data_IF_388902819478
#
_entry.id   IF_388902819478
#
_cell.length_a   1.000
_cell.length_b   1.000
_cell.length_c   1.000
_cell.angle_alpha   90.00
_cell.angle_beta   90.00
_cell.angle_gamma   90.00
#
_symmetry.space_group_name_H-M   'P 1'
#
loop_
_entity.id
_entity.type
_entity.pdbx_description
1 polymer ?
#
# COMPACT_ATOMS: atom_id res chain seq x y z
N UNK A 1 -2.10 -59.93 -31.70
CA UNK A 1 -1.48 -59.79 -32.48
C UNK A 1 -2.43 -58.65 -33.34
N UNK A 2 -1.89 -57.43 -33.27
CA UNK A 2 -2.58 -56.73 -34.42
C UNK A 2 -1.58 -55.36 -34.66
N UNK A 3 -0.28 -55.17 -35.22
CA UNK A 3 -0.17 -54.06 -35.56
C UNK A 3 -0.64 -52.61 -35.75
N UNK A 4 -0.53 -51.59 -35.09
CA UNK A 4 -0.57 -50.06 -35.13
C UNK A 4 1.03 -49.66 -35.63
N UNK A 5 1.15 -49.25 -37.37
CA UNK A 5 1.80 -48.34 -37.86
C UNK A 5 2.04 -46.92 -37.16
N UNK A 6 2.93 -46.49 -37.38
CA UNK A 6 3.91 -45.07 -37.72
C UNK A 6 3.34 -44.89 -38.76
N UNK A 7 2.37 -43.95 -38.95
CA UNK A 7 2.28 -42.65 -39.61
C UNK A 7 1.03 -41.60 -39.80
N UNK A 8 1.17 -40.88 -38.84
CA UNK A 8 -0.18 -40.03 -39.40
C UNK A 8 -0.10 -38.72 -38.19
N UNK A 9 1.47 -37.95 -37.91
CA UNK A 9 1.60 -36.57 -36.91
C UNK A 9 2.20 -36.18 -38.08
N UNK A 10 2.12 -35.36 -38.61
CA UNK A 10 2.50 -34.41 -39.57
C UNK A 10 1.62 -33.19 -40.51
N UNK A 11 1.40 -32.17 -39.28
CA UNK A 11 0.72 -30.48 -40.26
C UNK A 11 -0.57 -30.45 -39.17
N UNK A 12 -0.23 -29.38 -38.44
CA UNK A 12 -0.86 -28.36 -38.68
C UNK A 12 -0.59 -26.88 -37.56
N UNK A 13 0.91 -26.90 -38.09
CA UNK A 13 1.00 -25.57 -37.50
C UNK A 13 0.15 -24.62 -37.82
N UNK A 14 -0.79 -24.40 -36.98
CA UNK A 14 -1.36 -23.04 -37.39
C UNK A 14 -1.07 -21.83 -36.30
N UNK A 15 -0.18 -21.05 -37.17
CA UNK A 15 0.02 -19.49 -36.70
C UNK A 15 -0.47 -18.80 -36.36
N UNK A 16 -0.71 -18.84 -34.86
CA UNK A 16 -1.41 -18.04 -33.60
C UNK A 16 -0.97 -16.69 -33.97
N UNK A 17 -1.77 -15.60 -34.51
CA UNK A 17 -1.66 -14.00 -34.97
C UNK A 17 -2.06 -14.04 -33.28
N UNK A 18 -1.50 -13.06 -32.55
CA UNK A 18 -1.77 -12.49 -31.57
C UNK A 18 -3.55 -11.77 -31.76
N UNK A 19 -4.17 -12.08 -30.86
CA UNK A 19 -5.27 -11.91 -30.86
C UNK A 19 -5.27 -10.66 -30.40
N UNK A 20 -5.44 -9.42 -30.82
CA UNK A 20 -5.44 -8.50 -30.39
C UNK A 20 -6.98 -7.89 -29.57
N UNK A 21 -7.02 -7.93 -28.40
CA UNK A 21 -7.59 -7.89 -27.59
C UNK A 21 -8.31 -6.36 -27.62
N UNK A 22 -9.31 -6.75 -28.53
CA UNK A 22 -10.36 -5.15 -28.43
C UNK A 22 -11.11 -5.14 -27.25
N UNK A 23 -10.71 -4.01 -26.26
CA UNK A 23 -11.40 -3.58 -24.85
C UNK A 23 -12.55 -2.91 -25.37
N UNK A 24 -13.85 -3.40 -25.47
CA UNK A 24 -14.66 -2.87 -25.94
C UNK A 24 -14.49 -0.97 -25.08
N UNK A 25 -14.30 -0.50 -26.09
CA UNK A 25 -14.70 1.03 -26.11
C UNK A 25 -16.20 1.21 -25.11
N UNK A 26 -15.96 1.51 -23.59
CA UNK A 26 -16.89 2.14 -22.94
C UNK A 26 -17.28 3.47 -23.05
N UNK A 27 -17.52 3.68 -24.07
CA UNK A 27 -18.44 5.03 -24.66
C UNK A 27 -19.73 5.65 -23.97
N UNK A 28 -20.28 4.57 -23.04
CA UNK A 28 -20.94 4.96 -21.75
C UNK A 28 -20.82 5.59 -20.62
N UNK A 29 -19.64 5.65 -20.25
CA UNK A 29 -19.43 6.08 -19.01
C UNK A 29 -19.61 8.06 -18.57
N UNK A 30 -18.85 8.38 -20.07
CA UNK A 30 -18.82 9.95 -19.52
C UNK A 30 -20.24 10.69 -18.97
N UNK A 31 -20.83 10.08 -18.65
CA UNK A 31 -22.25 11.45 -17.92
C UNK A 31 -22.48 11.26 -16.56
N UNK A 32 -21.94 10.40 -15.97
CA UNK A 32 -22.08 10.13 -14.30
C UNK A 32 -20.77 10.46 -13.52
N UNK A 33 -21.52 11.34 -12.50
CA UNK A 33 -20.38 11.68 -11.80
C UNK A 33 -19.11 10.96 -10.68
N UNK A 34 -17.76 10.91 -11.21
CA UNK A 34 -17.08 9.92 -10.58
C UNK A 34 -17.32 9.95 -8.78
N UNK A 35 -17.83 10.93 -8.52
CA UNK A 35 -17.59 10.72 -6.84
C UNK A 35 -19.46 9.73 -6.41
N UNK A 36 -20.10 9.75 -7.17
CA UNK A 36 -21.59 8.89 -7.10
C UNK A 36 -21.19 7.51 -6.93
N UNK A 37 -19.58 7.22 -7.80
CA UNK A 37 -19.19 6.06 -7.60
C UNK A 37 -18.18 5.78 -6.49
N UNK A 38 -17.40 6.75 -5.74
CA UNK A 38 -16.86 6.80 -4.55
C UNK A 38 -18.21 6.67 -3.32
N UNK A 39 -18.79 7.25 -3.42
CA UNK A 39 -19.87 7.51 -2.76
C UNK A 39 -20.40 5.55 -2.54
N UNK A 40 -20.79 5.40 -3.89
CA UNK A 40 -21.37 3.83 -3.70
C UNK A 40 -20.39 2.70 -3.06
N UNK A 41 -18.59 2.85 -3.14
CA UNK A 41 -18.03 1.95 -2.60
C UNK A 41 -17.55 2.29 -1.49
N UNK A 42 -18.11 3.33 -1.02
CA UNK A 42 -18.32 3.56 1.01
C UNK A 42 -19.49 2.51 1.54
N UNK A 43 -20.80 2.63 0.83
CA UNK A 43 -21.63 2.22 0.57
C UNK A 43 -21.93 0.87 0.79
N UNK A 44 -20.84 0.31 -0.04
CA UNK A 44 -20.79 -1.04 -0.09
C UNK A 44 -20.01 -2.02 0.79
N UNK A 45 -19.24 -1.00 1.41
CA UNK A 45 -18.23 -2.16 2.33
C UNK A 45 -19.57 -2.43 3.58
N UNK A 46 -18.73 -3.94 4.06
CA UNK A 46 -19.15 -4.18 4.89
C UNK A 46 -18.42 -4.30 6.23
N UNK A 47 -19.10 -3.47 7.43
CA UNK A 47 -18.38 -3.75 8.59
C UNK A 47 -18.16 -5.46 9.30
N UNK A 48 -16.82 -5.93 9.52
CA UNK A 48 -17.36 -6.94 10.25
C UNK A 48 -17.42 -7.02 12.16
N UNK A 49 -18.29 -7.93 12.27
CA UNK A 49 -19.31 -8.39 13.13
C UNK A 49 -18.84 -9.01 13.66
N UNK A 50 -18.41 -9.10 15.50
CA UNK A 50 -18.18 -10.34 16.03
C UNK A 50 -19.21 -10.78 17.46
N UNK A 51 -19.13 -12.29 17.48
CA UNK A 51 -19.79 -12.42 19.15
C UNK A 51 -19.35 -11.81 20.22
N UNK A 52 -20.54 -11.29 20.77
CA UNK A 52 -20.00 -10.55 21.94
C UNK A 52 -19.32 -11.58 23.28
N UNK A 53 -18.38 -11.86 23.05
CA UNK A 53 -17.02 -12.32 23.71
C UNK A 53 -16.12 -12.24 23.83
N UNK A 54 -15.59 -11.97 25.06
CA UNK A 54 -14.28 -11.30 25.09
C UNK A 54 -13.23 -12.93 25.49
N UNK A 55 -12.01 -12.92 24.95
CA UNK A 55 -10.71 -13.61 25.21
C UNK A 55 -9.52 -12.88 26.03
N UNK A 56 -9.25 -12.10 27.16
CA UNK A 56 -8.06 -11.13 27.23
C UNK A 56 -7.03 -11.65 27.70
N UNK A 57 -5.92 -11.32 26.80
CA UNK A 57 -4.78 -12.38 27.32
C UNK A 57 -4.04 -12.69 28.32
N UNK A 58 -4.60 -11.82 28.99
CA UNK A 58 -4.33 -12.47 30.27
C UNK A 58 -4.31 -13.75 31.31
N UNK A 59 -6.07 -14.42 31.48
CA UNK A 59 -6.45 -15.45 31.28
C UNK A 59 -5.47 -16.13 30.32
N UNK A 60 -4.57 -16.11 29.65
CA UNK A 60 -3.97 -17.07 28.79
C UNK A 60 -2.39 -17.18 29.26
N UNK A 61 -2.01 -16.02 30.27
CA UNK A 61 -0.66 -15.74 31.21
C UNK A 61 -0.39 -14.46 30.52
N UNK A 62 -0.32 -14.12 29.41
CA UNK A 62 0.10 -12.55 29.35
C UNK A 62 0.30 -11.53 30.35
N UNK A 63 1.60 -11.52 30.52
CA UNK A 63 2.18 -10.11 31.62
C UNK A 63 2.65 -8.84 30.79
N UNK A 64 1.96 -7.75 31.69
CA UNK A 64 1.61 -6.73 30.87
C UNK A 64 3.00 -5.87 31.45
N UNK A 65 4.18 -6.00 31.86
CA UNK A 65 5.60 -5.66 32.31
C UNK A 65 6.18 -5.42 31.07
N UNK A 66 5.95 -5.74 30.07
CA UNK A 66 6.98 -4.92 28.99
C UNK A 66 8.19 -5.63 28.78
N UNK A 67 8.57 -6.88 29.43
CA UNK A 67 9.50 -7.99 29.33
C UNK A 67 9.72 -9.07 29.33
N UNK A 68 8.13 -9.85 29.87
CA UNK A 68 7.86 -11.06 29.80
C UNK A 68 6.88 -10.95 28.13
N UNK A 69 7.54 -12.55 27.62
CA UNK A 69 7.43 -12.66 26.33
C UNK A 69 5.63 -13.08 26.19
N UNK A 70 4.68 -12.25 25.62
CA UNK A 70 3.25 -12.84 25.75
C UNK A 70 3.28 -13.18 24.15
N UNK A 71 3.74 -13.73 23.26
CA UNK A 71 3.26 -14.40 22.28
C UNK A 71 2.37 -15.82 22.10
N UNK A 72 3.27 -16.53 22.94
CA UNK A 72 2.24 -17.85 23.21
C UNK A 72 0.75 -17.36 24.12
N UNK A 73 0.62 -16.72 24.97
CA UNK A 73 -0.36 -16.47 25.24
C UNK A 73 -1.63 -15.62 24.33
N UNK A 74 -1.16 -14.65 23.74
CA UNK A 74 -1.71 -14.16 22.49
C UNK A 74 -2.18 -15.44 21.45
N UNK A 75 -1.35 -16.02 21.26
CA UNK A 75 -1.65 -17.07 20.40
C UNK A 75 -2.80 -18.20 21.12
N UNK A 76 -2.77 -18.64 22.19
CA UNK A 76 -4.05 -19.24 23.00
C UNK A 76 -5.08 -18.64 23.19
N UNK A 77 -4.88 -17.42 23.32
CA UNK A 77 -6.48 -16.77 22.97
C UNK A 77 -7.36 -16.53 21.97
N UNK A 78 -6.31 -16.37 20.81
CA UNK A 78 -6.57 -16.33 19.46
C UNK A 78 -7.19 -17.72 19.37
N UNK A 79 -6.54 -18.94 19.27
CA UNK A 79 -7.40 -20.14 19.09
C UNK A 79 -8.22 -20.41 20.18
N UNK A 80 -8.26 -19.79 21.28
CA UNK A 80 -9.43 -20.18 22.36
C UNK A 80 -11.02 -19.06 21.14
N UNK A 81 -10.56 -17.92 21.00
CA UNK A 81 -11.60 -17.38 20.40
C UNK A 81 -11.89 -17.74 19.12
N UNK A 82 -10.91 -18.74 18.03
CA UNK A 82 -11.42 -19.12 16.54
C UNK A 82 -12.44 -20.29 16.88
N UNK A 83 -11.91 -21.52 17.97
CA UNK A 83 -12.09 -22.42 18.94
C UNK A 83 -14.23 -21.83 18.81
N UNK A 84 -14.37 -20.84 19.85
CA UNK A 84 -15.38 -20.69 20.18
C UNK A 84 -16.32 -20.02 19.05
N UNK A 85 -15.99 -19.90 17.54
CA UNK A 85 -16.78 -19.14 16.26
C UNK A 85 -16.07 -17.85 16.84
N UNK A 86 -15.46 -17.49 17.24
CA UNK A 86 -15.00 -16.23 16.97
C UNK A 86 -15.23 -15.23 17.88
N UNK A 87 -14.97 -13.51 18.42
CA UNK A 87 -15.29 -12.71 19.38
C UNK A 87 -13.80 -12.03 19.23
N UNK A 88 -13.71 -11.09 20.33
CA UNK A 88 -12.56 -9.87 20.48
C UNK A 88 -11.80 -10.85 21.18
N UNK A 89 -10.47 -10.70 21.09
CA UNK A 89 -9.57 -10.91 21.66
C UNK A 89 -8.30 -9.82 22.14
N UNK A 90 -9.09 -9.37 23.90
CA UNK A 90 -8.82 -8.35 24.09
C UNK A 90 -6.81 -8.23 24.88
N UNK A 91 -6.42 -7.28 24.70
CA UNK A 91 -5.45 -6.61 25.30
C UNK A 91 -5.38 -5.70 26.23
N UNK A 92 -5.79 -6.09 27.55
CA UNK A 92 -6.25 -4.60 28.40
C UNK A 92 -5.15 -3.98 28.87
N UNK A 93 -4.95 -2.96 29.73
CA UNK A 93 -4.28 -1.75 30.05
C UNK A 93 -2.70 -2.71 30.78
N UNK A 94 -1.79 -2.18 29.98
CA UNK A 94 -0.09 -2.50 30.13
C UNK A 94 0.89 -2.99 28.79
N UNK A 95 1.82 -3.22 28.81
CA UNK A 95 2.87 -3.27 27.83
C UNK A 95 2.97 -4.53 27.87
N UNK A 96 2.62 -5.60 26.50
CA UNK A 96 2.72 -6.47 26.78
C UNK A 96 4.02 -6.81 25.42
N UNK A 97 4.83 -7.48 25.68
CA UNK A 97 6.07 -7.75 24.39
C UNK A 97 5.75 -8.85 23.71
N UNK A 98 5.67 -8.65 22.79
CA UNK A 98 5.38 -10.11 22.12
C UNK A 98 6.17 -10.14 20.54
N UNK A 99 6.25 -11.28 20.07
CA UNK A 99 6.72 -11.75 18.65
C UNK A 99 5.47 -11.88 17.72
N UNK A 100 5.14 -12.33 16.43
CA UNK A 100 4.56 -12.30 15.65
C UNK A 100 2.86 -12.79 15.91
N UNK A 101 2.21 -12.05 15.60
CA UNK A 101 0.70 -12.36 16.01
C UNK A 101 0.06 -12.91 14.31
N UNK A 102 -0.76 -14.41 14.78
CA UNK A 102 -1.60 -14.64 13.30
C UNK A 102 -2.69 -13.98 14.04
N UNK A 103 -3.56 -13.16 13.28
CA UNK A 103 -4.99 -13.56 13.07
C UNK A 103 -5.46 -14.80 12.32
N UNK A 104 -6.88 -14.91 12.83
CA UNK A 104 -7.73 -16.22 12.37
C UNK A 104 -8.74 -15.35 11.94
N UNK A 105 -9.88 -16.20 10.81
CA UNK A 105 -11.32 -15.30 10.67
C UNK A 105 -11.93 -15.36 11.67
N UNK A 106 -12.91 -14.64 11.73
CA UNK A 106 -13.59 -13.88 12.80
C UNK A 106 -13.14 -13.71 14.36
N UNK A 107 -11.70 -12.85 14.24
CA UNK A 107 -11.06 -12.77 15.40
C UNK A 107 -10.84 -11.12 15.18
N UNK A 108 -11.28 -10.14 16.33
CA UNK A 108 -10.84 -8.58 16.28
C UNK A 108 -9.72 -8.76 17.80
N UNK A 109 -9.17 -8.77 16.93
CA UNK A 109 -7.89 -8.14 18.13
C UNK A 109 -8.05 -6.63 18.47
N UNK A 110 -8.45 -6.31 19.91
CA UNK A 110 -8.92 -5.41 20.68
C UNK A 110 -7.51 -4.89 21.44
N UNK A 111 -7.43 -3.79 21.60
CA UNK A 111 -6.12 -3.34 22.61
C UNK A 111 -7.36 -1.74 23.29
N UNK A 112 -7.24 -1.73 24.37
CA UNK A 112 -7.87 -0.84 25.40
C UNK A 112 -7.27 0.35 25.21
N UNK A 113 -7.31 1.72 25.45
CA UNK A 113 -7.14 2.31 25.50
C UNK A 113 -5.69 2.88 25.55
N UNK A 114 -4.62 2.40 26.96
CA UNK A 114 -3.64 2.48 27.13
C UNK A 114 -2.70 0.71 27.29
N UNK A 115 -3.21 0.43 25.97
CA UNK A 115 -2.80 -0.87 25.91
C UNK A 115 -1.28 -0.59 25.14
N UNK A 116 -0.76 -1.24 25.33
CA UNK A 116 0.68 -1.42 24.40
C UNK A 116 0.90 -2.42 24.22
N UNK A 117 0.86 -3.26 22.54
CA UNK A 117 1.59 -4.39 22.04
C UNK A 117 2.99 -3.83 21.58
N UNK A 118 4.28 -4.28 22.27
CA UNK A 118 5.63 -3.91 21.94
C UNK A 118 5.73 -5.30 21.33
N UNK A 119 6.38 -5.03 19.87
CA UNK A 119 7.12 -5.65 19.15
C UNK A 119 8.75 -6.28 19.33
N UNK A 120 9.13 -7.36 19.86
CA UNK A 120 10.62 -7.80 19.83
C UNK A 120 11.16 -7.50 18.67
N UNK A 121 12.81 -7.40 18.67
CA UNK A 121 13.34 -7.57 17.33
C UNK A 121 14.43 -9.05 17.51
N UNK A 122 13.77 -9.70 18.37
CA UNK A 122 14.20 -11.58 18.03
C UNK A 122 13.76 -12.05 16.91
N UNK A 123 14.41 -12.10 15.97
CA UNK A 123 14.12 -12.55 14.75
C UNK A 123 13.33 -14.06 14.66
N UNK A 124 13.81 -15.10 15.83
CA UNK A 124 12.91 -16.27 16.30
C UNK A 124 11.61 -16.34 16.65
N UNK A 125 11.17 -15.25 17.11
CA UNK A 125 9.98 -15.13 17.15
C UNK A 125 9.16 -14.97 15.30
N UNK A 126 9.24 -14.74 14.48
CA UNK A 126 9.09 -14.68 13.39
C UNK A 126 8.70 -15.93 12.68
N UNK A 127 8.08 -16.80 12.89
CA UNK A 127 7.89 -17.51 11.58
C UNK A 127 8.40 -17.57 10.05
N UNK A 128 8.87 -18.22 9.18
CA UNK A 128 8.85 -17.62 8.29
C UNK A 128 7.10 -18.41 7.00
N UNK A 129 6.57 -17.43 6.77
CA UNK A 129 5.73 -17.33 5.87
C UNK A 129 5.68 -16.75 4.10
N UNK A 130 4.82 -17.54 4.21
CA UNK A 130 4.31 -16.66 2.47
C UNK A 130 4.04 -15.68 2.48
N UNK A 131 4.50 -14.55 1.54
CA UNK A 131 4.30 -13.40 2.20
C UNK A 131 4.53 -12.49 0.81
N UNK A 132 4.59 -11.07 0.73
CA UNK A 132 4.84 -10.05 -0.11
C UNK A 132 5.95 -9.17 0.39
N UNK A 133 6.92 -8.51 -0.21
CA UNK A 133 8.19 -7.85 -0.05
C UNK A 133 8.57 -6.62 -1.45
N UNK A 134 8.14 -5.87 -1.25
CA UNK A 134 8.21 -4.63 -2.47
C UNK A 134 7.32 -5.24 -3.66
N UNK A 135 6.30 -5.79 -3.40
CA UNK A 135 5.64 -6.12 -4.28
C UNK A 135 5.79 -7.55 -5.01
N UNK A 136 7.05 -8.51 -4.30
CA UNK A 136 7.32 -9.22 -4.93
C UNK A 136 6.93 -10.66 -3.86
N UNK A 137 6.57 -11.71 -4.18
CA UNK A 137 6.09 -12.77 -3.59
C UNK A 137 6.86 -13.87 -3.53
N UNK A 138 6.97 -14.09 -1.75
CA UNK A 138 8.06 -15.04 -1.48
C UNK A 138 7.84 -15.56 0.05
N UNK A 139 8.65 -16.89 0.03
CA UNK A 139 8.62 -17.30 1.23
C UNK A 139 10.00 -15.94 2.32
N UNK A 140 9.39 -15.30 3.82
CA UNK A 140 10.33 -14.68 4.54
C UNK A 140 9.74 -14.46 5.74
N UNK A 141 9.88 -13.99 7.00
CA UNK A 141 9.80 -13.51 8.35
C UNK A 141 8.37 -13.43 8.03
N UNK A 142 7.43 -13.44 9.45
CA UNK A 142 6.07 -12.75 8.97
C UNK A 142 6.06 -11.38 9.53
N UNK A 143 5.45 -10.65 8.78
CA UNK A 143 4.83 -9.35 9.17
C UNK A 143 4.71 -9.67 10.45
N UNK A 144 4.33 -8.49 11.56
CA UNK A 144 4.35 -8.23 12.83
C UNK A 144 2.57 -9.10 13.21
N UNK A 145 1.50 -8.62 12.54
CA UNK A 145 0.50 -8.98 12.76
C UNK A 145 0.18 -9.44 11.08
N UNK A 146 -0.05 -10.79 11.23
CA UNK A 146 -0.48 -11.33 9.50
C UNK A 146 -1.64 -12.30 9.70
N UNK A 147 -2.06 -12.42 8.95
CA UNK A 147 -3.60 -13.08 8.42
C UNK A 147 -3.21 -13.35 7.20
N UNK A 148 -3.77 -14.85 6.78
CA UNK A 148 -3.47 -15.32 5.41
C UNK A 148 -5.09 -16.12 5.08
N UNK A 149 -5.69 -15.89 3.77
CA UNK A 149 -6.96 -16.39 3.62
C UNK A 149 -8.42 -16.51 4.49
N UNK A 150 -7.99 -15.18 5.13
CA UNK A 150 -9.10 -15.59 6.62
C UNK A 150 -10.25 -14.12 6.05
N UNK A 151 -11.32 -14.53 6.87
CA UNK A 151 -12.38 -13.47 6.56
C UNK A 151 -13.23 -12.95 7.89
N UNK A 152 -13.46 -11.51 7.61
CA UNK A 152 -14.32 -11.15 9.20
C UNK A 152 -12.67 -10.87 9.88
N UNK A 153 -12.18 -10.15 9.75
CA UNK A 153 -10.97 -9.56 10.52
C UNK A 153 -11.05 -7.88 11.22
N UNK A 154 -10.83 -7.71 12.54
CA UNK A 154 -10.24 -6.26 12.74
C UNK A 154 -9.68 -6.51 13.81
N UNK A 155 -8.48 -5.13 13.99
CA UNK A 155 -7.51 -4.33 14.62
C UNK A 155 -8.39 -3.69 15.31
N UNK A 156 -8.61 -3.46 16.58
CA UNK A 156 -9.67 -2.00 17.12
C UNK A 156 -9.05 -1.41 18.24
N UNK A 157 -9.80 -0.76 19.02
CA UNK A 157 -9.30 -0.33 20.12
C UNK A 157 -8.07 1.31 19.99
N UNK A 158 -8.14 2.18 20.74
CA UNK A 158 -6.89 3.15 21.18
C UNK A 158 -5.74 3.26 21.24
N UNK A 159 -5.48 1.85 21.61
CA UNK A 159 -4.07 1.43 22.10
C UNK A 159 -2.86 1.21 20.93
N UNK A 160 -2.01 0.85 21.09
CA UNK A 160 -0.99 1.09 20.28
C UNK A 160 0.10 0.25 20.36
N UNK A 161 0.14 0.00 18.41
CA UNK A 161 0.82 -0.95 18.35
C UNK A 161 2.30 -0.61 18.01
N UNK A 162 3.31 -0.71 18.68
CA UNK A 162 4.59 -0.38 18.73
C UNK A 162 5.46 -1.43 18.29
N UNK A 163 6.43 -1.31 17.21
CA UNK A 163 6.97 -2.31 15.90
C UNK A 163 8.62 -1.75 17.17
N UNK A 164 9.29 -1.53 17.68
CA UNK A 164 9.87 -0.96 18.34
C UNK A 164 11.60 -0.59 17.92
N UNK A 165 11.18 -0.34 16.37
CA UNK A 165 11.84 -0.17 15.23
C UNK A 165 13.23 1.41 15.68
N UNK A 166 13.96 1.36 15.36
CA UNK A 166 14.88 2.28 15.68
C UNK A 166 16.47 1.62 14.59
N UNK A 167 17.30 2.97 14.85
CA UNK A 167 19.05 2.58 14.09
C UNK A 167 19.51 1.47 14.56
N UNK A 168 18.94 0.76 15.78
CA UNK A 168 19.91 0.13 16.54
C UNK A 168 18.72 -1.10 16.39
N UNK A 169 17.78 -1.41 16.06
CA UNK A 169 17.04 -2.68 15.69
C UNK A 169 15.97 -2.35 13.95
N UNK A 170 16.15 -3.48 13.30
CA UNK A 170 15.21 -2.79 12.22
C UNK A 170 15.82 -2.20 11.25
N UNK A 171 15.95 -0.95 11.37
CA UNK A 171 15.87 -0.09 10.35
C UNK A 171 17.76 -0.05 9.86
N UNK A 172 18.76 -0.40 10.78
CA UNK A 172 20.28 -0.90 10.54
C UNK A 172 20.44 -1.43 9.56
N UNK A 173 19.05 -2.14 8.84
CA UNK A 173 19.51 -3.24 8.01
C UNK A 173 19.29 -2.69 6.62
N UNK A 174 18.51 -1.60 6.50
CA UNK A 174 18.28 -0.94 5.77
C UNK A 174 19.61 0.23 5.60
N UNK A 175 19.45 0.99 6.68
CA UNK A 175 20.48 1.92 6.61
C UNK A 175 21.55 1.96 7.89
N UNK A 176 22.78 1.10 7.67
CA UNK A 176 23.55 0.59 8.66
C UNK A 176 24.66 1.87 8.55
N UNK A 177 24.55 2.97 8.15
CA UNK A 177 25.22 4.30 8.49
C UNK A 177 26.01 4.86 6.97
N UNK A 178 26.40 6.02 7.11
CA UNK A 178 26.80 6.87 6.11
C UNK A 178 27.45 6.06 4.92
N UNK A 179 27.42 5.96 3.79
CA UNK A 179 28.03 5.34 2.77
C UNK A 179 28.79 4.42 3.06
N UNK A 180 27.30 3.41 3.76
CA UNK A 180 27.94 1.51 3.74
C UNK A 180 25.99 1.51 3.11
N UNK A 181 26.51 0.53 2.22
CA UNK A 181 25.01 -0.20 1.48
C UNK A 181 24.40 -0.79 2.45
N UNK A 182 22.66 -0.90 2.40
CA UNK A 182 22.13 -1.87 3.12
C UNK A 182 22.20 -2.95 3.19
N UNK A 183 22.02 -3.49 4.52
CA UNK A 183 22.71 -5.26 4.81
C UNK A 183 21.34 -5.99 3.80
N UNK A 184 20.63 -5.16 3.23
CA UNK A 184 19.12 -5.99 2.84
C UNK A 184 19.50 -6.16 0.91
N UNK A 185 20.39 -5.28 0.60
CA UNK A 185 20.58 -5.05 -0.77
C UNK A 185 20.63 -6.19 -1.36
N UNK A 186 21.37 -7.18 -1.27
CA UNK A 186 21.97 -8.39 -1.74
C UNK A 186 20.63 -9.17 -1.85
N UNK A 187 19.77 -9.32 -0.66
CA UNK A 187 18.92 -10.07 -0.94
C UNK A 187 17.52 -9.81 -1.63
N UNK A 188 17.76 -8.39 -1.70
CA UNK A 188 17.13 -7.52 -2.45
C UNK A 188 16.93 -7.85 -3.83
N UNK A 189 18.38 -7.65 -4.50
CA UNK A 189 18.69 -8.01 -5.50
C UNK A 189 17.98 -9.92 -6.68
N UNK A 190 18.68 -10.48 -5.40
CA UNK A 190 18.46 -11.87 -5.20
C UNK A 190 16.84 -11.86 -5.79
N UNK A 191 16.08 -11.44 -5.15
CA UNK A 191 14.51 -11.66 -4.84
C UNK A 191 14.06 -10.95 -6.08
N UNK A 192 14.45 -9.89 -6.80
CA UNK A 192 14.26 -9.04 -8.17
C UNK A 192 14.57 -10.13 -8.97
N UNK A 193 15.79 -10.57 -9.25
CA UNK A 193 16.52 -11.51 -9.95
C UNK A 193 15.89 -13.12 -9.93
N UNK A 194 15.33 -13.50 -9.18
CA UNK A 194 14.58 -15.05 -9.16
C UNK A 194 12.81 -14.62 -9.80
N UNK A 195 12.21 -13.59 -9.27
CA UNK A 195 11.29 -13.33 -10.08
C UNK A 195 11.39 -13.36 -11.54
N UNK A 196 12.16 -12.15 -11.94
CA UNK A 196 12.66 -12.20 -13.50
C UNK A 196 12.73 -13.69 -14.23
N UNK A 197 13.62 -14.39 -13.59
CA UNK A 197 14.13 -15.79 -14.03
C UNK A 197 12.74 -16.53 -13.52
N UNK A 198 11.47 -16.04 -13.11
CA UNK A 198 10.21 -16.91 -13.00
C UNK A 198 10.44 -18.06 -11.98
N UNK A 199 11.21 -18.03 -11.29
CA UNK A 199 11.78 -19.08 -9.98
C UNK A 199 10.33 -19.00 -9.39
N UNK A 200 10.03 -20.03 -8.90
CA UNK A 200 8.50 -20.39 -8.35
C UNK A 200 8.53 -20.20 -6.56
N UNK A 201 7.57 -19.48 -6.21
CA UNK A 201 7.42 -18.69 -4.98
C UNK A 201 8.03 -19.71 -3.91
N UNK A 202 7.93 -21.00 -3.84
CA UNK A 202 8.11 -21.59 -2.73
C UNK A 202 9.69 -21.71 -2.46
N UNK A 203 10.14 -21.46 -3.74
CA UNK A 203 11.86 -21.19 -3.97
C UNK A 203 12.22 -20.41 -3.45
N UNK A 204 11.90 -18.98 -3.43
CA UNK A 204 12.05 -18.06 -2.82
C UNK A 204 12.42 -17.75 -1.59
N UNK A 205 13.11 -18.41 -0.94
CA UNK A 205 13.40 -18.44 0.95
C UNK A 205 14.57 -17.78 1.38
N UNK A 206 13.75 -16.91 2.06
CA UNK A 206 14.35 -15.53 2.46
C UNK A 206 14.09 -16.07 3.91
N UNK A 207 15.30 -15.37 5.32
CA UNK A 207 15.28 -15.47 6.62
C UNK A 207 16.36 -14.40 7.01
N UNK A 208 16.15 -14.43 8.37
CA UNK A 208 16.94 -13.46 9.00
C UNK A 208 18.49 -12.85 8.75
N UNK A 209 18.92 -13.93 7.62
CA UNK A 209 20.53 -13.31 7.34
C UNK A 209 20.15 -12.74 6.49
N UNK A 210 19.03 -12.61 5.36
CA UNK A 210 18.41 -11.99 4.38
C UNK A 210 18.37 -10.44 4.53
N UNK A 211 17.80 -10.10 5.99
CA UNK A 211 17.63 -8.62 6.60
C UNK A 211 16.64 -7.71 5.33
N UNK A 212 15.41 -8.74 5.00
CA UNK A 212 14.75 -8.36 4.49
C UNK A 212 13.17 -8.23 5.54
N UNK A 213 12.88 -6.56 5.75
CA UNK A 213 12.36 -6.59 7.21
C UNK A 213 10.72 -6.95 7.16
N UNK A 214 10.48 -7.45 7.99
CA UNK A 214 9.21 -7.42 8.32
C UNK A 214 7.98 -6.32 8.34
N UNK A 215 6.82 -6.08 7.27
CA UNK A 215 5.85 -5.57 7.50
C UNK A 215 5.32 -5.61 8.59
N UNK A 216 4.61 -4.53 8.93
CA UNK A 216 3.83 -4.28 10.24
C UNK A 216 2.27 -5.28 10.05
N UNK A 217 1.45 -4.67 9.28
CA UNK A 217 -0.06 -5.28 9.51
C UNK A 217 0.12 -5.51 8.17
N UNK A 218 -0.31 -6.70 8.22
CA UNK A 218 -0.06 -7.41 6.71
C UNK A 218 -1.36 -8.63 6.25
N UNK A 219 -2.94 -8.56 6.59
CA UNK A 219 -3.23 -9.15 5.85
C UNK A 219 -3.41 -9.58 4.45
N UNK A 220 -3.79 -11.01 4.13
CA UNK A 220 -2.86 -11.30 2.87
C UNK A 220 -4.03 -12.21 2.27
N UNK A 221 -4.85 -11.98 1.21
CA UNK A 221 -5.72 -12.74 0.31
C UNK A 221 -7.24 -12.66 1.04
N UNK A 222 -7.34 -11.80 2.08
CA UNK A 222 -8.36 -11.94 3.06
C UNK A 222 -9.91 -10.64 2.45
N UNK A 223 -10.46 -10.86 3.44
CA UNK A 223 -11.66 -10.19 3.13
C UNK A 223 -12.53 -9.82 4.05
N UNK A 224 -13.28 -8.32 4.68
CA UNK A 224 -13.88 -8.20 5.43
C UNK A 224 -13.03 -7.35 6.78
N UNK A 225 -12.25 -6.55 6.42
CA UNK A 225 -11.14 -6.20 7.18
C UNK A 225 -11.27 -4.65 7.88
N UNK A 226 -11.13 -4.56 9.35
CA UNK A 226 -11.27 -3.96 9.86
C UNK A 226 -10.13 -2.74 10.63
N UNK A 227 -10.00 -1.53 10.33
CA UNK A 227 -8.12 -1.39 11.51
C UNK A 227 -8.77 -0.22 12.16
N UNK A 228 -9.31 0.10 12.75
CA UNK A 228 -9.97 0.90 13.75
C UNK A 228 -9.10 1.77 14.85
N UNK A 229 -8.74 3.18 15.28
CA UNK A 229 -8.58 3.47 16.50
C UNK A 229 -6.98 3.64 17.04
N UNK A 230 -6.71 2.97 16.46
CA UNK A 230 -4.88 2.59 17.20
C UNK A 230 -4.10 4.36 16.51
N UNK A 231 -2.95 3.42 17.54
CA UNK A 231 -1.92 4.26 17.40
C UNK A 231 -0.58 3.24 16.98
N UNK A 232 -0.13 3.50 15.19
CA UNK A 232 1.18 2.48 15.44
C UNK A 232 2.04 3.24 15.53
N UNK A 233 3.34 2.90 15.73
CA UNK A 233 4.39 3.44 15.86
C UNK A 233 5.70 2.52 15.62
N UNK A 234 7.02 3.18 15.15
CA UNK A 234 8.42 2.59 15.00
C UNK A 234 8.43 1.13 14.48
N UNK A 235 7.38 1.84 13.11
CA UNK A 235 7.62 0.20 12.34
C UNK A 235 8.48 -0.40 11.24
N UNK A 236 9.12 -1.62 11.31
CA UNK A 236 10.23 -2.02 10.94
C UNK A 236 10.23 -1.69 9.71
N UNK A 237 9.26 -1.78 8.47
CA UNK A 237 8.93 -1.29 6.66
C UNK A 237 7.76 -0.65 6.79
N UNK A 238 6.76 -1.40 6.06
CA UNK A 238 5.71 -0.52 5.40
C UNK A 238 4.61 -0.69 6.66
N UNK A 239 3.63 0.05 7.36
CA UNK A 239 3.23 -0.21 8.28
C UNK A 239 1.84 -1.08 8.34
N UNK A 240 0.40 -0.12 7.33
CA UNK A 240 -0.79 -1.21 7.11
C UNK A 240 -0.67 -1.81 5.65
N UNK A 241 -0.26 -2.95 5.31
CA UNK A 241 -0.15 -3.11 4.17
C UNK A 241 -1.21 -4.62 3.62
N UNK A 242 -2.31 -4.54 3.44
CA UNK A 242 -3.74 -5.41 3.01
C UNK A 242 -2.61 -5.53 1.70
N UNK A 243 -2.81 -6.58 1.27
CA UNK A 243 -2.51 -7.25 -0.03
C UNK A 243 -3.40 -8.46 -0.54
N UNK A 244 -3.58 -8.00 -1.75
CA UNK A 244 -5.00 -9.07 -2.74
C UNK A 244 -6.40 -9.17 -1.62
N UNK A 245 -6.32 -7.77 -0.93
CA UNK A 245 -7.47 -8.13 0.03
C UNK A 245 -8.70 -7.48 -0.79
N UNK A 246 -9.97 -7.78 0.26
CA UNK A 246 -11.49 -7.25 -0.48
C UNK A 246 -12.21 -6.88 0.26
N UNK A 247 -12.77 -5.45 0.73
CA UNK A 247 -13.32 -4.58 1.59
C UNK A 247 -12.58 -4.58 2.86
N UNK A 248 -11.47 -3.45 2.46
CA UNK A 248 -10.61 -3.08 3.64
C UNK A 248 -11.12 -1.46 4.38
N UNK A 249 -11.13 -1.49 5.31
CA UNK A 249 -11.31 0.27 6.33
C UNK A 249 -10.54 -0.12 6.91
N UNK A 250 -9.59 1.04 6.66
CA UNK A 250 -8.66 1.83 7.99
C UNK A 250 -9.04 3.28 8.32
N UNK A 251 -9.95 3.34 9.70
CA UNK A 251 -10.50 4.35 9.82
C UNK A 251 -9.56 5.18 11.12
N UNK A 252 -9.27 6.23 11.28
CA UNK A 252 -9.26 7.13 12.42
C UNK A 252 -8.11 6.56 13.36
N UNK A 253 -7.06 5.73 12.16
CA UNK A 253 -5.66 5.18 12.77
C UNK A 253 -4.34 6.86 12.52
N UNK A 254 -3.52 6.61 13.99
CA UNK A 254 -2.75 7.51 13.98
C UNK A 254 -1.72 6.88 13.89
N UNK A 255 -0.97 6.77 12.04
CA UNK A 255 0.38 6.48 12.32
C UNK A 255 1.69 7.27 12.25
N UNK A 256 2.72 7.24 13.02
CA UNK A 256 3.85 7.70 13.68
C UNK A 256 5.21 6.75 13.44
N UNK A 257 6.01 7.01 12.16
CA UNK A 257 7.04 6.19 12.32
C UNK A 257 8.03 6.71 10.64
N UNK A 258 9.33 7.16 11.49
CA UNK A 258 10.23 7.57 10.52
C UNK A 258 11.39 7.12 9.92
N UNK A 259 11.22 5.63 9.94
CA UNK A 259 12.45 5.03 9.30
C UNK A 259 12.21 4.57 7.84
N UNK A 260 13.20 4.03 7.78
CA UNK A 260 13.45 3.66 6.37
C UNK A 260 11.98 3.00 5.62
N UNK A 261 11.78 3.29 4.85
CA UNK A 261 10.27 2.62 4.15
C UNK A 261 9.36 2.41 4.68
N UNK A 262 9.07 3.46 5.90
CA UNK A 262 7.65 4.03 6.97
C UNK A 262 6.90 4.63 6.10
N UNK A 263 6.57 3.57 5.37
CA UNK A 263 5.06 4.04 4.76
C UNK A 263 3.91 3.76 5.31
N UNK A 264 3.05 4.57 6.13
CA UNK A 264 1.70 4.56 6.29
C UNK A 264 0.49 3.38 5.79
N UNK A 265 0.24 3.39 4.78
CA UNK A 265 -0.65 2.38 4.54
C UNK A 265 -0.59 2.45 2.50
N UNK A 266 -0.37 1.17 2.42
CA UNK A 266 0.03 0.33 1.53
C UNK A 266 -0.96 -0.71 0.93
N UNK A 267 -2.30 -0.35 0.67
CA UNK A 267 -3.01 -1.42 -0.07
C UNK A 267 -2.49 -2.02 -1.41
N UNK A 268 -2.32 -3.21 -1.53
CA UNK A 268 -1.45 -3.80 -2.61
C UNK A 268 -2.54 -4.95 -3.39
N UNK A 269 -2.43 -4.58 -4.38
CA UNK A 269 -3.57 -5.42 -5.13
C UNK A 269 -5.29 -5.61 -4.47
N UNK A 270 -5.65 -4.37 -3.92
CA UNK A 270 -7.20 -4.68 -3.12
C UNK A 270 -8.16 -3.95 -3.94
N UNK A 271 -9.17 -4.34 -3.09
CA UNK A 271 -10.26 -4.02 -3.76
C UNK A 271 -11.70 -3.12 -2.85
N UNK A 272 -12.03 -2.32 -3.18
CA UNK A 272 -12.92 -1.61 -2.30
C UNK A 272 -12.23 -1.54 -1.03
N UNK A 273 -11.58 -0.43 -1.21
CA UNK A 273 -10.69 -0.13 0.22
C UNK A 273 -11.38 1.23 0.75
N UNK A 274 -11.29 1.83 1.70
CA UNK A 274 -11.91 3.27 2.50
C UNK A 274 -10.60 3.35 3.44
N UNK A 275 -10.01 4.61 3.54
CA UNK A 275 -8.91 4.84 4.19
C UNK A 275 -10.08 5.89 4.63
N UNK A 276 -9.99 6.58 6.08
CA UNK A 276 -10.79 7.61 6.72
C UNK A 276 -10.67 8.07 7.95
N UNK A 277 -10.73 9.49 8.05
CA UNK A 277 -10.10 10.26 9.10
C UNK A 277 -8.62 9.63 9.77
N UNK A 278 -8.09 9.20 8.95
CA UNK A 278 -6.22 8.92 9.54
C UNK A 278 -5.08 10.07 9.76
N UNK A 279 -4.40 9.69 10.25
CA UNK A 279 -3.04 10.71 10.43
C UNK A 279 -2.05 10.06 10.13
N UNK A 280 -1.37 10.55 9.21
CA UNK A 280 0.26 10.18 8.54
C UNK A 280 1.25 11.12 8.76
N UNK A 281 2.02 10.20 9.82
CA UNK A 281 3.59 10.93 10.10
C UNK A 281 4.88 10.10 9.60
N UNK A 282 5.17 10.47 8.47
CA UNK A 282 5.56 8.97 8.09
C UNK A 282 7.17 9.54 7.98
N UNK A 283 8.23 8.35 7.27
CA UNK A 283 9.38 8.39 6.89
C UNK A 283 9.57 7.99 5.34
N UNK A 284 8.17 7.44 5.01
CA UNK A 284 8.35 7.53 3.20
C UNK A 284 6.64 7.67 2.63
N UNK A 285 5.90 7.32 2.09
CA UNK A 285 5.11 7.97 1.61
C UNK A 285 3.84 7.65 2.45
N UNK A 286 2.98 8.35 2.97
CA UNK A 286 1.92 8.44 3.40
C UNK A 286 0.84 7.28 3.28
N UNK A 287 -0.14 7.48 2.30
CA UNK A 287 -0.70 6.23 1.71
C UNK A 287 -0.07 5.90 0.25
N UNK A 288 0.43 4.67 -0.10
CA UNK A 288 0.35 4.46 -1.17
C UNK A 288 0.33 2.99 -1.86
N UNK A 289 -0.73 3.26 -2.99
CA UNK A 289 -1.40 2.23 -3.56
C UNK A 289 -0.26 1.57 -4.63
N UNK A 290 -0.54 0.20 -4.53
CA UNK A 290 0.80 -0.89 -5.26
C UNK A 290 -0.49 -1.81 -5.72
N UNK A 291 0.56 -2.37 -6.90
CA UNK A 291 -0.05 -3.73 -7.42
C UNK A 291 0.86 -4.79 -7.94
N UNK A 292 1.82 -4.89 -7.08
CA UNK A 292 2.96 -5.99 -7.69
C UNK A 292 3.85 -5.40 -8.23
N UNK A 293 5.19 -5.51 -8.34
CA UNK A 293 6.62 -5.10 -8.99
C UNK A 293 6.89 -6.36 -10.03
N UNK A 294 6.81 -5.48 -11.39
CA UNK A 294 7.43 -6.22 -12.87
C UNK A 294 6.72 -7.38 -12.68
N UNK A 295 7.25 -8.56 -13.21
CA UNK A 295 6.62 -9.71 -13.92
C UNK A 295 5.91 -10.54 -12.24
N UNK A 296 5.93 -10.36 -11.45
CA UNK A 296 5.29 -10.92 -10.23
C UNK A 296 4.00 -9.84 -10.38
N UNK A 297 3.91 -8.30 -10.67
CA UNK A 297 2.37 -7.64 -10.32
C UNK A 297 1.92 -8.62 -11.83
N UNK A 298 2.69 -8.16 -13.13
CA UNK A 298 2.01 -8.71 -14.16
C UNK A 298 1.29 -10.21 -14.31
N UNK A 299 1.62 -11.04 -13.69
CA UNK A 299 1.66 -12.17 -13.26
C UNK A 299 0.39 -12.65 -12.74
N UNK A 300 0.24 -12.10 -11.24
CA UNK A 300 -1.01 -11.50 -10.83
C UNK A 300 -2.22 -10.83 -11.72
N UNK A 301 -1.64 -9.52 -12.67
CA UNK A 301 -2.55 -9.05 -12.49
C UNK A 301 -3.48 -8.84 -12.25
N UNK A 302 -3.55 -8.28 -11.36
CA UNK A 302 -4.79 -7.62 -10.04
C UNK A 302 -4.51 -6.02 -9.91
N UNK A 303 -5.06 -5.39 -10.35
CA UNK A 303 -5.07 -3.93 -10.17
C UNK A 303 -5.33 -3.46 -8.86
N UNK A 304 -4.77 -2.44 -8.09
CA UNK A 304 -5.65 -1.64 -6.81
C UNK A 304 -6.66 -0.85 -7.24
N UNK A 305 -8.04 -1.17 -6.79
CA UNK A 305 -9.07 -0.77 -7.33
C UNK A 305 -10.07 -0.31 -6.13
N UNK A 306 -10.92 0.93 -6.60
CA UNK A 306 -12.41 1.22 -5.75
C UNK A 306 -11.62 1.85 -4.80
N UNK A 307 -10.56 2.90 -4.46
CA UNK A 307 -10.60 3.44 -3.13
C UNK A 307 -10.70 4.49 -3.23
N UNK A 308 -11.26 4.82 -1.98
CA UNK A 308 -11.51 5.82 -1.23
C UNK A 308 -10.86 6.25 -0.14
N UNK A 309 -10.34 7.38 -0.59
CA UNK A 309 -9.21 8.16 1.10
C UNK A 309 -10.23 9.37 1.34
N UNK A 310 -10.63 9.48 2.36
CA UNK A 310 -10.84 10.93 2.96
C UNK A 310 -10.80 11.48 4.22
N UNK A 311 -10.58 12.84 4.47
CA UNK A 311 -10.50 13.11 6.30
C UNK A 311 -9.67 13.07 6.46
N UNK A 312 -8.49 12.66 5.47
CA UNK A 312 -7.41 12.10 6.38
C UNK A 312 -6.11 13.45 6.54
N UNK A 313 -5.14 13.36 7.58
CA UNK A 313 -4.15 14.57 7.57
C UNK A 313 -2.86 13.84 7.00
N UNK A 314 -2.42 14.04 6.40
CA UNK A 314 -0.94 14.04 5.91
C UNK A 314 0.65 15.15 6.69
N UNK A 315 0.84 14.47 7.26
CA UNK A 315 2.18 15.41 7.73
C UNK A 315 3.54 15.07 6.89
N UNK A 316 4.76 14.50 7.69
CA UNK A 316 5.86 14.36 7.02
C UNK A 316 5.85 12.94 6.12
N UNK A 317 6.66 12.88 5.12
CA UNK A 317 6.63 11.63 4.12
C UNK A 317 6.78 12.40 2.55
N UNK A 318 7.56 11.64 1.79
CA UNK A 318 7.41 11.24 0.23
C UNK A 318 6.23 11.79 -0.80
N UNK A 319 5.40 10.94 -0.24
CA UNK A 319 3.43 12.34 -0.78
C UNK A 319 2.85 11.54 -0.11
N UNK A 320 1.61 12.34 0.07
CA UNK A 320 0.40 12.42 0.91
C UNK A 320 -0.64 11.38 0.10
N UNK A 321 -0.65 11.51 -1.16
CA UNK A 321 -1.68 10.27 -1.69
C UNK A 321 -0.54 9.86 -3.00
N UNK A 322 -0.41 8.36 -3.02
CA UNK A 322 0.80 7.76 -3.72
C UNK A 322 0.32 7.09 -4.60
N UNK A 323 0.83 6.78 -5.91
CA UNK A 323 0.58 5.56 -6.68
C UNK A 323 1.79 5.23 -7.52
N UNK A 324 2.18 3.70 -6.50
CA UNK A 324 3.21 3.32 -7.52
C UNK A 324 3.97 3.11 -6.34
N UNK A 325 5.48 2.59 -6.49
CA UNK A 325 5.99 2.42 -7.66
C UNK A 325 5.74 1.08 -8.32
N UNK A 326 5.27 0.11 -7.08
CA UNK A 326 5.08 -1.32 -7.15
C UNK A 326 3.63 -1.71 -7.88
N UNK A 327 3.87 -1.08 -9.35
CA UNK A 327 2.08 -1.09 -9.58
C UNK A 327 1.71 -1.98 -11.81
N UNK A 328 3.15 -2.79 -11.36
CA UNK A 328 2.43 -3.47 -12.17
C UNK A 328 1.07 -4.38 -13.30
N UNK A 329 0.38 -4.19 -11.89
CA UNK A 329 -0.51 -4.55 -12.06
C UNK A 329 -1.77 -4.02 -12.53
N UNK A 330 -1.44 -2.61 -12.26
CA UNK A 330 -2.25 -1.20 -12.77
C UNK A 330 -2.73 -0.73 -11.40
N UNK A 331 -3.81 0.65 -11.32
CA UNK A 331 -4.63 1.06 -10.69
C UNK A 331 -5.87 2.21 -10.93
N UNK A 332 -6.87 1.59 -10.61
CA UNK A 332 -8.61 2.40 -11.46
C UNK A 332 -8.92 3.24 -10.35
N UNK A 333 -10.03 4.28 -10.47
CA UNK A 333 -11.28 4.34 -8.92
C UNK A 333 -10.69 4.52 -8.01
N UNK A 334 -9.61 5.65 -7.96
CA UNK A 334 -8.81 6.07 -7.13
C UNK A 334 -9.47 7.76 -6.63
N UNK A 335 -10.23 7.57 -5.43
CA UNK A 335 -10.37 9.31 -4.95
C UNK A 335 -10.13 9.48 -3.73
N UNK A 336 -9.77 10.82 -3.65
CA UNK A 336 -8.98 11.15 -2.70
C UNK A 336 -9.64 12.51 -2.23
N UNK A 337 -10.61 13.09 -1.14
CA UNK A 337 -11.19 14.07 -0.65
C UNK A 337 -11.67 14.48 0.63
N UNK A 338 -11.50 16.18 0.78
CA UNK A 338 -11.05 16.56 2.32
C UNK A 338 -10.33 16.24 2.77
N UNK A 339 -8.89 16.23 2.30
CA UNK A 339 -8.07 15.48 3.31
C UNK A 339 -6.87 17.28 3.87
N UNK A 340 -6.36 17.34 4.54
CA UNK A 340 -5.29 18.11 4.75
C UNK A 340 -3.81 17.69 4.43
N UNK A 341 -2.93 18.33 4.05
CA UNK A 341 -1.60 17.54 3.83
C UNK A 341 -1.18 19.57 4.55
N UNK A 342 0.29 19.05 5.25
CA UNK A 342 0.88 20.41 5.73
C UNK A 342 2.20 19.89 6.52
N UNK A 343 3.29 20.13 5.58
CA UNK A 343 4.75 19.90 6.34
C UNK A 343 5.73 20.72 5.39
N UNK A 344 6.62 20.94 5.43
CA UNK A 344 8.20 21.47 4.36
C UNK A 344 8.78 19.91 4.45
N UNK A 345 8.46 18.99 5.43
CA UNK A 345 9.04 17.48 4.94
C UNK A 345 7.74 16.51 4.29
N UNK A 346 6.74 16.98 3.87
CA UNK A 346 6.09 16.18 2.66
C UNK A 346 6.67 16.56 1.41
N UNK A 347 7.33 15.93 0.62
CA UNK A 347 7.87 16.31 -0.61
C UNK A 347 6.21 16.59 -1.75
N UNK A 348 5.16 15.75 -1.58
CA UNK A 348 4.16 15.89 -2.67
C UNK A 348 3.07 15.39 -2.36
N UNK A 349 1.92 16.17 -2.82
CA UNK A 349 0.50 15.72 -2.21
C UNK A 349 0.31 14.94 -3.18
N UNK A 350 0.01 14.84 -4.33
CA UNK A 350 -0.37 13.63 -5.31
C UNK A 350 1.15 13.13 -6.35
N UNK A 351 0.97 12.14 -6.20
CA UNK A 351 2.59 11.62 -6.34
C UNK A 351 2.08 10.21 -7.32
N UNK A 352 2.14 10.00 -8.55
CA UNK A 352 2.09 9.38 -9.50
C UNK A 352 3.36 8.52 -9.91
N UNK A 353 4.09 7.18 -9.54
CA UNK A 353 5.31 7.13 -9.54
C UNK A 353 5.22 5.97 -10.73
N UNK A 354 6.09 5.57 -11.55
CA UNK A 354 6.40 4.28 -12.48
C UNK A 354 7.18 4.67 -13.45
N UNK A 355 7.75 3.44 -14.08
CA UNK A 355 8.93 3.12 -15.30
C UNK A 355 8.57 1.94 -16.17
N UNK A 356 9.39 1.98 -17.41
CA UNK A 356 9.20 1.49 -18.51
C UNK A 356 9.41 -0.49 -17.79
N UNK A 357 10.07 -0.38 -16.56
CA UNK A 357 10.00 -2.31 -16.33
C UNK A 357 9.20 -2.47 -15.70
N UNK A 358 8.11 -1.67 -15.02
CA UNK A 358 7.01 -1.61 -14.12
C UNK A 358 5.65 -1.92 -15.05
N UNK A 359 5.86 -0.86 -16.01
CA UNK A 359 4.20 -0.32 -16.83
C UNK A 359 3.38 -0.34 -15.71
N UNK A 360 1.95 -0.67 -16.06
CA UNK A 360 0.85 -0.28 -15.58
C UNK A 360 -0.02 0.50 -16.05
N UNK A 361 -1.27 0.14 -16.23
CA UNK A 361 -1.91 1.33 -16.61
C UNK A 361 -3.57 1.76 -15.43
N UNK A 362 -2.43 3.13 -15.45
CA UNK A 362 -3.11 3.84 -13.98
C UNK A 362 -4.09 5.42 -14.52
N UNK A 363 -5.36 4.54 -14.22
CA UNK A 363 -6.52 5.85 -14.76
C UNK A 363 -7.96 6.02 -13.59
N UNK A 364 -8.65 6.66 -14.09
CA UNK A 364 -9.88 6.96 -12.91
C UNK A 364 -9.25 7.94 -11.88
N UNK A 365 -7.99 8.64 -11.49
CA UNK A 365 -7.68 9.29 -10.29
C UNK A 365 -8.49 10.50 -10.46
N UNK A 366 -9.09 10.96 -9.18
CA UNK A 366 -9.79 11.86 -8.78
C UNK A 366 -9.35 12.26 -7.25
N UNK A 367 -9.17 13.78 -7.54
CA UNK A 367 -8.49 14.06 -5.99
C UNK A 367 -9.40 16.04 -6.07
N UNK A 368 -10.29 16.17 -4.70
CA UNK A 368 -11.17 17.15 -4.88
C UNK A 368 -11.07 17.50 -3.04
N UNK A 369 -10.98 18.74 -3.17
CA UNK A 369 -11.25 19.86 -2.12
C UNK A 369 -10.43 19.44 -0.72
N UNK A 370 -8.66 19.60 -1.38
CA UNK A 370 -7.91 19.01 -0.43
C UNK A 370 -7.04 20.50 -0.33
N UNK A 371 -6.96 20.62 1.40
CA UNK A 371 -6.31 21.80 1.48
C UNK A 371 -4.59 21.52 1.85
N UNK A 372 -3.61 21.97 1.18
CA UNK A 372 -2.37 22.05 1.52
C UNK A 372 -1.89 23.38 2.09
N UNK A 373 -0.90 23.28 3.07
CA UNK A 373 -0.55 24.04 3.71
C UNK A 373 0.43 24.45 2.98
N UNK A 374 1.87 23.35 2.86
CA UNK A 374 3.19 23.22 2.35
C UNK A 374 3.82 21.99 1.55
N UNK A 375 3.80 21.80 0.92
CA UNK A 375 4.92 20.48 0.48
C UNK A 375 6.18 21.13 -0.41
N UNK A 376 7.46 20.04 -0.31
CA UNK A 376 8.55 20.51 -0.40
C UNK A 376 8.98 20.89 -2.25
N UNK A 377 8.28 20.17 -2.60
CA UNK A 377 8.49 20.06 -4.12
C UNK A 377 7.48 20.19 -5.18
N UNK A 378 6.27 19.52 -5.44
CA UNK A 378 5.19 19.63 -6.20
C UNK A 378 3.79 19.55 -5.72
N UNK A 379 2.67 20.16 -6.10
CA UNK A 379 1.51 19.54 -5.62
C UNK A 379 0.70 18.31 -6.30
N UNK A 380 1.40 18.43 -7.62
CA UNK A 380 1.35 17.35 -8.36
C UNK A 380 1.96 16.45 -9.12
N UNK A 381 2.79 15.70 -8.83
CA UNK A 381 3.78 14.73 -9.53
C UNK A 381 3.09 13.50 -10.34
N UNK A 382 3.61 13.64 -11.42
CA UNK A 382 3.62 12.13 -12.56
C UNK A 382 4.58 11.91 -12.84
N UNK A 383 5.05 10.77 -12.42
CA UNK A 383 6.87 11.15 -13.22
C UNK A 383 7.45 9.50 -13.68
N UNK A 384 7.37 9.42 -15.20
CA UNK A 384 7.91 7.72 -15.41
C UNK A 384 9.28 7.46 -15.36
N UNK A 385 10.30 8.27 -14.89
CA UNK A 385 11.56 8.20 -14.84
C UNK A 385 12.17 7.89 -13.03
N UNK A 386 11.17 7.06 -12.62
CA UNK A 386 11.15 6.76 -11.10
C UNK A 386 12.49 5.60 -11.19
N UNK A 387 13.29 4.84 -10.52
CA UNK A 387 14.61 3.99 -10.11
C UNK A 387 14.28 3.78 -11.87
N UNK A 388 14.57 2.75 -12.38
CA UNK A 388 14.82 2.49 -13.89
C UNK A 388 14.07 2.91 -15.36
N UNK A 389 13.65 4.15 -15.25
CA UNK A 389 13.12 4.56 -15.87
C UNK A 389 12.79 4.32 -16.95
N UNK A 390 13.72 4.54 -18.21
CA UNK A 390 13.24 3.84 -19.98
C UNK A 390 13.77 2.95 -19.68
N UNK A 391 14.43 1.76 -19.16
CA UNK A 391 15.13 0.79 -19.08
C UNK A 391 14.48 -0.63 -19.46
N UNK A 392 13.38 -0.72 -19.52
CA UNK A 392 12.42 -1.80 -19.70
C UNK A 392 11.63 -1.75 -21.04
N UNK A 393 10.51 -2.73 -21.20
CA UNK A 393 10.04 -3.05 -22.53
C UNK A 393 8.38 -2.72 -22.55
N UNK A 394 7.47 -2.04 -21.04
CA UNK A 394 6.60 -2.14 -20.59
C UNK A 394 6.35 -0.89 -19.99
N UNK A 395 5.81 -0.01 -20.97
CA UNK A 395 5.17 1.19 -21.18
C UNK A 395 4.33 1.33 -20.27
N UNK A 396 4.31 2.91 -19.28
CA UNK A 396 2.87 2.73 -18.66
C UNK A 396 2.12 3.60 -19.47
N UNK A 397 0.88 3.70 -18.88
CA UNK A 397 -0.24 4.20 -19.49
C UNK A 397 -0.92 4.91 -18.29
N UNK A 398 -0.93 6.27 -18.54
CA UNK A 398 -1.58 7.07 -16.95
C UNK A 398 -2.06 8.02 -17.66
N UNK A 399 -3.49 8.15 -17.40
CA UNK A 399 -4.88 8.76 -18.32
C UNK A 399 -5.76 8.88 -16.63
N UNK A 400 -6.94 10.02 -17.68
CA UNK A 400 -7.74 10.73 -16.55
C UNK A 400 -7.86 10.69 -15.22
N UNK A 401 -6.76 11.66 -14.91
CA UNK A 401 -6.35 12.38 -13.26
C UNK A 401 -7.29 13.73 -13.34
N UNK A 402 -7.93 13.77 -12.20
CA UNK A 402 -8.59 15.22 -12.08
C UNK A 402 -8.31 15.80 -10.92
N UNK A 403 -7.89 16.59 -10.39
CA UNK A 403 -7.50 17.48 -9.55
C UNK A 403 -8.48 18.77 -9.55
N UNK A 404 -9.26 18.96 -8.41
CA UNK A 404 -10.52 19.96 -8.34
C UNK A 404 -10.71 20.46 -7.07
N UNK A 405 -10.73 21.98 -6.90
CA UNK A 405 -11.07 22.80 -5.67
C UNK A 405 -9.64 22.47 -4.69
N UNK A 406 -8.56 22.29 -5.24
CA UNK A 406 -7.14 22.33 -4.33
C UNK A 406 -6.77 23.53 -4.13
N UNK A 407 -6.63 23.93 -2.95
CA UNK A 407 -5.64 24.74 -2.63
C UNK A 407 -4.11 24.27 -2.09
N UNK A 408 -3.11 24.88 -2.68
CA UNK A 408 -2.02 25.18 -1.94
C UNK A 408 -1.62 26.72 -1.21
N UNK A 409 -0.69 26.87 -0.20
CA UNK A 409 0.25 27.92 -0.16
C UNK A 409 1.73 27.88 -0.68
N UNK A 410 2.25 27.13 -0.75
CA UNK A 410 3.31 26.69 -0.91
C UNK A 410 4.16 25.92 -1.30
N UNK A 411 4.91 25.37 -2.71
CA UNK A 411 5.03 24.24 -3.06
C UNK A 411 6.28 25.21 -4.08
N UNK A 412 7.54 23.89 -4.32
CA UNK A 412 8.75 24.25 -5.48
C UNK A 412 7.71 24.33 -6.60
N UNK A 413 6.75 23.34 -7.00
CA UNK A 413 6.60 23.58 -8.18
C UNK A 413 4.54 23.02 -8.48
N UNK A 414 4.12 23.70 -9.35
CA UNK A 414 2.45 23.05 -8.92
C UNK A 414 2.30 21.81 -9.85
N UNK A 415 2.85 21.84 -10.90
CA UNK A 415 2.87 20.51 -11.22
C UNK A 415 4.33 20.05 -11.81
N UNK A 416 4.53 18.40 -12.00
CA UNK A 416 5.76 17.90 -12.16
C UNK A 416 5.41 16.67 -12.78
N UNK A 417 5.11 16.58 -14.39
CA UNK A 417 4.67 15.91 -15.01
C UNK A 417 5.70 15.43 -15.97
N UNK A 418 6.29 13.91 -15.96
CA UNK A 418 7.44 13.60 -16.54
C UNK A 418 6.99 12.05 -17.92
N UNK A 419 6.52 12.05 -18.33
CA UNK A 419 5.86 11.24 -19.46
C UNK A 419 7.38 10.55 -20.18
N UNK A 420 7.34 9.46 -21.29
CA UNK A 420 8.06 8.98 -22.12
C UNK A 420 7.31 9.73 -23.37
N UNK A 421 8.62 9.88 -24.79
CA UNK A 421 8.46 10.57 -25.71
C UNK A 421 7.00 9.31 -26.63
N UNK A 422 7.17 8.21 -26.05
CA UNK A 422 6.56 6.76 -26.68
C UNK A 422 4.94 6.74 -26.02
N UNK A 423 5.15 7.08 -24.52
CA UNK A 423 4.23 6.79 -23.76
C UNK A 423 3.97 8.49 -23.10
N UNK A 424 3.32 9.18 -23.61
CA UNK A 424 2.96 10.75 -22.81
C UNK A 424 2.07 9.87 -21.81
N UNK A 425 2.27 11.09 -20.66
CA UNK A 425 0.70 11.58 -19.97
C UNK A 425 -0.41 11.84 -20.44
N UNK A 426 -1.44 11.81 -20.11
CA UNK A 426 -2.70 12.21 -21.28
C UNK A 426 -3.61 12.43 -20.28
N UNK A 427 -4.82 13.46 -20.38
CA UNK A 427 -5.99 13.06 -19.78
C UNK A 427 -5.56 13.56 -18.20
N UNK A 428 -4.81 15.02 -18.33
CA UNK A 428 -4.87 15.53 -16.66
C UNK A 428 -6.02 17.22 -16.47
N UNK A 429 -6.55 16.82 -15.70
CA UNK A 429 -7.51 18.03 -15.37
C UNK A 429 -7.46 18.94 -14.27
N UNK A 430 -7.26 19.92 -14.24
CA UNK A 430 -7.20 20.83 -12.84
C UNK A 430 -8.81 21.71 -13.27
N UNK A 431 -8.84 21.76 -12.19
CA UNK A 431 -10.69 22.75 -11.98
C UNK A 431 -10.59 23.49 -10.77
N UNK A 432 -11.07 24.88 -11.11
CA UNK A 432 -11.10 25.32 -9.54
C UNK A 432 -9.78 25.47 -8.68
N UNK A 433 -9.19 25.28 -9.14
CA UNK A 433 -7.64 25.17 -8.09
C UNK A 433 -7.06 26.71 -7.84
N UNK A 434 -6.17 26.67 -6.80
CA UNK A 434 -5.03 27.61 -6.12
C UNK A 434 -4.51 27.65 -5.71
N UNK A 435 -2.82 27.66 -6.19
CA UNK A 435 -1.79 27.36 -5.94
C UNK A 435 -0.62 28.53 -5.53
N UNK A 436 -0.41 28.90 -4.53
CA UNK A 436 0.22 30.61 -3.59
C UNK A 436 1.41 29.65 -3.55
N UNK A 437 2.42 30.53 -3.47
CA UNK A 437 4.01 30.40 -3.13
C UNK A 437 4.53 29.11 -4.15
N UNK A 438 4.00 29.35 -5.40
CA UNK A 438 5.06 28.38 -6.53
C UNK A 438 6.13 29.20 -6.20
N UNK A 439 7.17 28.39 -6.53
CA UNK A 439 8.85 28.91 -6.60
C UNK A 439 9.45 28.91 -7.65
N UNK A 440 8.95 28.05 -8.91
CA UNK A 440 9.09 27.60 -10.11
C UNK A 440 7.97 27.17 -11.18
N UNK A 441 8.62 27.21 -12.22
CA UNK A 441 7.46 27.05 -13.38
C UNK A 441 7.35 25.78 -13.10
N UNK A 442 5.82 24.61 -14.26
CA UNK A 442 6.04 23.74 -14.08
C UNK A 442 6.82 23.13 -14.86
N UNK A 443 6.82 21.50 -14.53
CA UNK A 443 7.78 20.83 -15.41
C UNK A 443 6.68 20.13 -16.42
N UNK A 444 6.87 20.24 -17.63
CA UNK A 444 5.87 19.49 -18.90
C UNK A 444 6.85 18.22 -19.31
N UNK A 445 6.77 17.15 -19.64
CA UNK A 445 7.59 16.69 -20.58
C UNK A 445 6.44 15.28 -20.74
N UNK A 446 6.42 15.28 -22.41
CA UNK A 446 5.49 14.33 -22.80
C UNK A 446 4.05 14.27 -22.58
N UNK A 447 3.59 15.39 -22.41
CA UNK A 447 1.87 15.25 -21.79
C UNK A 447 1.23 15.97 -22.83
N UNK A 448 0.49 15.25 -23.19
CA UNK A 448 -0.90 15.30 -23.94
C UNK A 448 -2.41 15.74 -23.36
N UNK A 449 -2.97 16.30 -23.63
CA UNK A 449 -4.58 16.94 -23.25
C UNK A 449 -4.32 17.48 -21.40
N UNK A 450 -3.54 18.01 -21.52
CA UNK A 450 -3.79 18.78 -20.27
C UNK A 450 -4.85 20.21 -20.31
N UNK A 451 -5.82 19.72 -18.89
CA UNK A 451 -7.04 21.21 -19.22
C UNK A 451 -6.62 21.29 -18.07
N UNK A 452 -7.09 23.33 -18.02
CA UNK A 452 -7.08 23.94 -16.95
C UNK A 452 -7.97 24.64 -16.91
N UNK A 453 -8.47 24.80 -15.95
CA UNK A 453 -9.84 25.64 -15.85
C UNK A 453 -10.10 26.10 -14.33
N UNK A 454 -10.07 27.15 -14.39
CA UNK A 454 -10.41 28.80 -13.42
C UNK A 454 -9.10 27.77 -12.22
N UNK A 455 -7.97 27.86 -13.13
CA UNK A 455 -6.81 27.80 -12.31
C UNK A 455 -5.67 29.11 -12.16
N UNK A 456 -5.02 29.25 -10.82
CA UNK A 456 -4.15 30.34 -10.19
C UNK A 456 -3.36 30.08 -9.80
N UNK A 457 -2.25 30.50 -10.59
CA UNK A 457 -1.30 30.15 -9.52
C UNK A 457 -0.23 31.47 -9.58
N UNK A 458 -0.04 31.81 -7.85
CA UNK A 458 0.66 32.82 -7.73
C UNK A 458 -0.70 33.57 -8.03
N UNK A 459 -1.49 34.38 -8.09
CA UNK A 459 -2.58 34.82 -8.35
C UNK A 459 -2.70 35.20 -10.02
N UNK A 460 -2.24 34.39 -10.69
CA UNK A 460 -2.32 34.33 -12.36
C UNK A 460 -3.11 33.28 -12.68
N UNK A 461 -4.13 33.77 -13.36
CA UNK A 461 -5.59 32.87 -14.09
C UNK A 461 -4.45 32.51 -15.54
N UNK A 462 -4.96 30.28 -15.69
CA UNK A 462 -4.18 29.90 -16.60
C UNK A 462 -5.72 29.37 -17.44
#
# INVERSE_FOLDING_TARGET
MSNFTRRGFIRAAAAAAPALVLYPRLEGWQTADPWARAAAIVRGLAVPSFPPRDFEITKYGAVGDGQASCTEAIRRAIAACTAAGGGRVVVPEGRFLTGAIRLESNVNLHLADTATLAFTDDVRQYPRVFTRWEGVELMNLSPFIYAFEAENLAITGRGTLDGQAGEDRWWHWRRPGPGTPGRDRAARNRLIEMQAKGVPVAQRVFGDQDYLRPNFVQPYRSRNILIEGLTIVNSPMWEIHPVLCQGVTVRNVTVRSHGPNNDGCNPESCRNVLIEGCTFDTGDDCIALKSGRNDDGRRLNVPVENVVIRNCTMKDGHGGVVIGSEISGGARNIFAEHCRMDSPQLDRALRIKTNSVRGGVIEHVYMREVTIGQVAEAVVTINFFYEEGEGGPHLPVVRDIEVRNVTSRKSRHALLLRGFKNAPISGVRLVDCTFDGVERADVLENVTGLEQTNVRVNGVVR
#
